data_IF_084793776386
#
_entry.id   IF_084793776386
#
_cell.length_a   1.000
_cell.length_b   1.000
_cell.length_c   1.000
_cell.angle_alpha   90.00
_cell.angle_beta   90.00
_cell.angle_gamma   90.00
#
_symmetry.space_group_name_H-M   'P 1'
#
loop_
_entity.id
_entity.type
_entity.pdbx_description
1 polymer ?
#
# COMPACT_ATOMS: atom_id res chain seq x y z
N UNK A 1 8.35 2.89 -7.24
CA UNK A 1 9.70 4.55 -6.74
C UNK A 1 8.49 5.74 -7.00
N UNK A 2 7.47 5.93 -8.26
CA UNK A 2 6.68 6.76 -8.40
C UNK A 2 6.01 7.52 -8.02
N UNK A 3 5.34 6.76 -7.13
CA UNK A 3 4.55 7.22 -5.77
C UNK A 3 4.97 8.07 -4.57
N UNK A 4 6.10 8.23 -4.36
CA UNK A 4 6.72 8.50 -3.00
C UNK A 4 7.35 9.36 -3.64
N UNK A 5 8.01 9.69 -4.72
CA UNK A 5 8.70 10.98 -5.35
C UNK A 5 8.85 12.36 -5.05
N UNK A 6 7.14 12.54 -4.74
CA UNK A 6 6.49 14.40 -4.25
C UNK A 6 6.75 14.16 -2.63
N UNK A 7 7.13 13.25 -1.91
CA UNK A 7 7.18 13.47 -1.11
C UNK A 7 8.30 13.60 -0.25
N UNK A 8 9.52 12.58 -1.01
CA UNK A 8 11.15 12.93 -1.24
C UNK A 8 11.65 14.10 -1.12
N UNK A 9 10.81 14.60 -2.58
CA UNK A 9 11.22 16.32 -3.15
C UNK A 9 10.64 17.69 -2.25
N UNK A 10 9.91 17.02 -1.27
CA UNK A 10 9.37 17.84 -0.08
C UNK A 10 10.36 18.08 0.97
N UNK A 11 10.88 16.61 1.05
CA UNK A 11 12.05 17.13 2.20
C UNK A 11 13.16 17.36 1.79
N UNK A 12 13.42 17.31 0.44
CA UNK A 12 14.50 18.00 -0.43
C UNK A 12 14.36 19.65 -0.21
N UNK A 13 13.36 20.12 -0.83
CA UNK A 13 13.09 20.85 -0.31
C UNK A 13 12.91 21.99 1.03
N UNK A 14 13.08 21.11 2.32
CA UNK A 14 12.94 21.55 3.47
C UNK A 14 14.32 21.94 3.70
N UNK A 15 15.24 20.73 3.32
CA UNK A 15 16.65 21.36 3.11
C UNK A 15 17.57 22.14 2.79
N UNK A 16 16.75 22.66 1.49
CA UNK A 16 17.59 23.94 0.55
C UNK A 16 18.18 24.74 1.39
N UNK A 17 17.95 25.34 1.94
CA UNK A 17 18.22 26.33 3.02
C UNK A 17 19.30 26.18 3.92
N UNK A 18 19.66 24.94 4.24
CA UNK A 18 20.79 24.39 4.86
C UNK A 18 22.09 24.13 3.48
N UNK A 19 21.38 24.31 2.19
CA UNK A 19 22.47 24.06 1.56
C UNK A 19 23.23 25.45 0.67
N UNK A 20 22.16 26.32 0.76
CA UNK A 20 22.26 27.85 0.50
C UNK A 20 22.43 28.75 0.89
N UNK A 21 21.68 29.35 2.22
CA UNK A 21 21.38 30.72 2.87
C UNK A 21 22.04 30.32 4.42
N UNK A 22 21.85 28.88 4.72
CA UNK A 22 21.66 29.15 6.39
C UNK A 22 23.21 28.39 6.49
N UNK A 23 23.73 28.34 7.66
CA UNK A 23 25.09 27.99 8.47
C UNK A 23 25.34 27.73 9.66
N UNK A 24 26.02 26.94 9.77
CA UNK A 24 26.04 26.27 11.33
C UNK A 24 26.28 27.74 12.64
N UNK A 25 26.77 28.92 12.21
CA UNK A 25 26.25 30.04 13.44
C UNK A 25 25.11 30.91 13.15
N UNK A 26 24.18 30.56 12.20
CA UNK A 26 23.29 30.94 12.57
C UNK A 26 21.90 30.61 13.43
N UNK A 27 21.07 32.01 13.96
CA UNK A 27 20.53 32.06 14.94
C UNK A 27 19.18 31.36 14.85
N UNK A 28 18.69 30.84 13.65
CA UNK A 28 17.92 30.12 12.68
C UNK A 28 18.06 28.75 12.60
N UNK A 29 19.26 28.12 13.24
CA UNK A 29 19.51 26.83 12.88
C UNK A 29 18.59 25.77 13.17
N UNK A 30 18.39 25.67 14.69
CA UNK A 30 17.62 24.69 15.63
C UNK A 30 15.81 24.26 14.93
N UNK A 31 15.34 25.95 14.82
CA UNK A 31 14.01 26.09 14.05
C UNK A 31 14.05 25.10 12.83
N UNK A 32 15.17 25.31 11.79
CA UNK A 32 15.57 24.52 10.49
C UNK A 32 15.38 23.35 10.62
N UNK A 33 16.36 22.80 12.04
CA UNK A 33 16.81 21.33 12.21
C UNK A 33 15.11 20.70 12.35
N UNK A 34 14.87 21.19 13.35
CA UNK A 34 13.56 21.14 13.72
C UNK A 34 12.27 20.25 13.12
N UNK A 35 12.31 21.64 11.93
CA UNK A 35 11.42 21.55 10.66
C UNK A 35 11.53 20.46 9.74
N UNK A 36 13.08 20.05 9.48
CA UNK A 36 13.96 18.93 8.83
C UNK A 36 13.19 17.63 9.28
N UNK A 37 13.55 17.60 10.55
CA UNK A 37 13.61 16.30 11.03
C UNK A 37 11.53 15.79 11.22
N UNK A 38 10.98 16.63 11.43
CA UNK A 38 9.60 16.86 11.27
C UNK A 38 9.13 16.23 10.18
N UNK A 39 9.59 16.83 9.32
CA UNK A 39 9.35 16.23 7.26
C UNK A 39 9.92 15.20 7.54
N UNK A 40 10.98 14.64 7.78
CA UNK A 40 11.79 12.84 7.80
C UNK A 40 10.82 11.86 8.40
N UNK A 41 10.40 12.50 9.66
CA UNK A 41 9.70 11.05 10.60
C UNK A 41 8.72 11.59 9.93
N UNK A 42 7.73 12.55 9.66
CA UNK A 42 6.50 12.27 8.90
C UNK A 42 6.92 11.39 7.52
N UNK A 43 7.75 11.27 7.02
CA UNK A 43 7.85 10.60 5.99
C UNK A 43 8.11 9.40 6.22
N UNK A 44 8.91 8.94 7.02
CA UNK A 44 9.15 7.56 7.89
C UNK A 44 8.05 6.79 8.38
N UNK A 45 7.03 7.73 9.11
CA UNK A 45 5.91 7.30 9.43
C UNK A 45 4.87 6.81 8.22
N UNK A 46 4.82 7.88 7.18
CA UNK A 46 3.94 7.56 5.85
C UNK A 46 4.61 5.98 5.77
N UNK A 47 5.98 5.84 5.20
CA UNK A 47 6.34 4.90 4.32
C UNK A 47 6.16 3.15 5.12
N UNK A 48 6.31 3.50 6.60
CA UNK A 48 5.77 2.58 7.56
C UNK A 48 4.72 1.76 7.45
N UNK A 49 3.60 2.85 7.38
CA UNK A 49 2.57 2.09 7.37
C UNK A 49 2.16 1.46 6.29
N UNK A 50 2.28 2.26 5.14
CA UNK A 50 2.33 1.67 3.57
C UNK A 50 3.12 0.30 3.74
N UNK A 51 4.09 -0.02 3.77
CA UNK A 51 4.95 -1.24 3.97
C UNK A 51 4.20 -2.06 5.07
N UNK A 52 3.31 -1.82 6.14
CA UNK A 52 2.80 -2.64 6.52
C UNK A 52 1.51 -3.30 6.38
N UNK A 53 0.62 -1.91 5.53
CA UNK A 53 -0.68 -2.40 4.73
C UNK A 53 -0.44 -3.67 3.25
N UNK A 54 1.08 -3.45 3.11
CA UNK A 54 1.46 -4.08 1.58
C UNK A 54 1.75 -5.68 2.44
N UNK A 55 2.66 -5.54 3.72
CA UNK A 55 2.66 -7.00 3.79
C UNK A 55 1.77 -7.61 4.81
N UNK A 56 0.85 -6.69 5.36
CA UNK A 56 -0.24 -7.81 6.33
C UNK A 56 -1.45 -8.01 5.92
N UNK A 57 -1.72 -7.11 4.91
CA UNK A 57 -2.94 -7.24 3.77
C UNK A 57 -2.80 -7.75 2.34
N UNK A 58 -2.06 -6.79 1.66
CA UNK A 58 -1.60 -7.18 0.49
C UNK A 58 -1.29 -8.56 0.33
N UNK A 59 0.72 -8.90 0.69
CA UNK A 59 0.92 -9.99 0.51
C UNK A 59 0.51 -11.30 1.44
N UNK A 60 -0.18 -10.80 2.58
CA UNK A 60 -1.02 -11.85 3.27
C UNK A 60 -2.01 -12.45 2.52
N UNK A 61 -2.84 -11.64 2.10
CA UNK A 61 -4.06 -12.28 1.54
C UNK A 61 -4.10 -12.93 -0.08
N UNK A 62 -2.70 -12.62 -0.66
CA UNK A 62 -2.28 -12.97 -1.79
C UNK A 62 -1.80 -14.58 -1.84
N UNK A 63 -1.24 -14.70 -0.47
CA UNK A 63 -0.97 -15.87 -0.30
C UNK A 63 -1.76 -16.56 0.48
N UNK A 64 -2.24 -16.33 1.04
CA UNK A 64 -3.61 -17.05 1.31
C UNK A 64 -4.76 -17.21 0.28
N UNK A 65 -5.00 -16.65 -0.97
CA UNK A 65 -5.40 -17.09 -1.73
C UNK A 65 -4.70 -18.14 -2.64
N UNK A 66 -3.13 -18.22 -2.48
CA UNK A 66 -2.95 -19.01 -3.37
C UNK A 66 -2.97 -20.10 -3.12
N UNK A 67 -3.41 -20.32 -1.78
CA UNK A 67 -3.30 -21.86 -1.20
C UNK A 67 -4.76 -22.45 -1.21
N UNK A 68 -5.57 -21.40 -1.38
CA UNK A 68 -6.82 -21.77 -1.25
C UNK A 68 -7.10 -23.34 -2.26
N UNK A 69 -7.69 -24.30 -1.79
CA UNK A 69 -7.91 -25.77 -2.68
C UNK A 69 -9.28 -25.66 -2.94
N UNK A 70 -9.32 -25.49 -4.64
CA UNK A 70 -10.88 -25.24 -5.12
C UNK A 70 -11.10 -27.13 -5.13
N UNK A 71 -10.40 -28.00 -5.04
CA UNK A 71 -11.12 -29.14 -5.26
C UNK A 71 -10.94 -29.94 -3.57
N UNK A 72 -11.62 -30.79 -3.39
CA UNK A 72 -12.21 -31.81 -2.17
C UNK A 72 -11.94 -33.15 -2.62
N UNK A 73 -11.36 -33.84 -2.30
CA UNK A 73 -11.01 -35.60 -2.75
C UNK A 73 -11.62 -36.20 -1.55
N UNK A 74 -12.29 -37.04 -1.81
CA UNK A 74 -12.33 -38.32 -0.50
C UNK A 74 -11.39 -38.73 -0.16
N UNK A 75 -10.68 -38.75 0.95
CA UNK A 75 -9.48 -38.84 1.59
C UNK A 75 -9.85 -41.44 2.04
N UNK A 76 -11.69 -40.94 2.48
CA UNK A 76 -11.39 -42.50 3.48
C UNK A 76 -12.79 -43.16 2.95
N UNK A 77 -13.55 -42.76 1.87
CA UNK A 77 -15.21 -43.39 1.42
C UNK A 77 -15.09 -43.54 -0.10
N UNK A 78 -15.56 -44.34 -0.95
CA UNK A 78 -15.65 -43.95 -2.25
C UNK A 78 -16.92 -43.29 -2.78
N UNK A 79 -17.02 -42.39 -2.81
CA UNK A 79 -17.98 -41.60 -3.85
C UNK A 79 -18.43 -41.79 -5.47
N UNK A 80 -19.98 -41.68 -5.23
CA UNK A 80 -20.42 -41.93 -6.65
C UNK A 80 -20.02 -40.79 -7.45
N UNK A 81 -19.87 -40.72 -8.60
CA UNK A 81 -20.00 -39.78 -9.50
C UNK A 81 -20.58 -38.33 -9.22
N UNK A 82 -22.39 -39.09 -8.91
CA UNK A 82 -23.28 -38.12 -8.26
C UNK A 82 -22.64 -37.26 -7.32
N UNK A 83 -22.15 -38.10 -6.34
CA UNK A 83 -21.97 -37.31 -5.09
C UNK A 83 -20.96 -36.82 -4.92
N UNK A 84 -19.67 -37.41 -6.08
CA UNK A 84 -18.52 -36.31 -5.91
C UNK A 84 -18.34 -34.93 -6.82
N UNK A 85 -19.38 -34.69 -8.39
CA UNK A 85 -20.03 -33.61 -8.96
C UNK A 85 -20.64 -32.72 -7.60
N UNK A 86 -21.79 -33.51 -6.82
CA UNK A 86 -22.13 -32.47 -5.83
C UNK A 86 -21.69 -31.56 -4.46
N UNK A 87 -20.71 -32.76 -4.26
CA UNK A 87 -18.99 -32.36 -3.16
C UNK A 87 -18.15 -30.88 -3.67
N UNK A 88 -18.18 -30.99 -5.49
CA UNK A 88 -17.30 -30.64 -5.48
C UNK A 88 -18.22 -29.27 -6.52
N UNK A 89 -19.23 -29.48 -6.81
CA UNK A 89 -20.29 -27.91 -6.63
C UNK A 89 -20.14 -26.89 -5.37
N UNK A 90 -20.14 -27.44 -4.62
CA UNK A 90 -20.44 -27.03 -2.97
C UNK A 90 -19.21 -26.46 -2.44
N UNK A 91 -18.16 -26.86 -2.53
CA UNK A 91 -16.23 -26.57 -2.37
C UNK A 91 -15.52 -25.40 -3.82
N UNK A 92 -16.32 -25.75 -4.30
CA UNK A 92 -15.90 -24.50 -5.69
C UNK A 92 -16.81 -23.48 -4.88
N UNK A 93 -18.02 -23.42 -5.22
CA UNK A 93 -18.56 -22.36 -4.40
C UNK A 93 -18.13 -21.89 -3.06
N UNK A 94 -17.87 -22.19 -2.27
CA UNK A 94 -17.44 -21.60 -1.06
C UNK A 94 -15.80 -21.32 -1.32
N UNK A 95 -14.87 -21.91 -1.64
CA UNK A 95 -13.55 -21.76 -2.32
C UNK A 95 -13.32 -20.65 -2.97
N UNK A 96 -14.16 -20.54 -3.70
CA UNK A 96 -14.31 -19.78 -4.83
C UNK A 96 -14.87 -18.18 -4.19
N UNK A 97 -15.75 -18.05 -3.13
CA UNK A 97 -16.66 -17.02 -2.64
C UNK A 97 -15.05 -16.22 -1.50
N UNK A 98 -14.67 -17.43 -0.94
CA UNK A 98 -13.11 -16.68 0.00
C UNK A 98 -12.51 -16.42 -0.99
N UNK A 99 -12.21 -16.72 -2.53
CA UNK A 99 -11.18 -16.28 -3.32
C UNK A 99 -11.62 -14.46 -3.71
N UNK A 100 -12.57 -14.51 -3.74
CA UNK A 100 -12.90 -13.36 -4.17
C UNK A 100 -13.09 -12.20 -3.31
N UNK A 101 -13.61 -12.77 -2.19
CA UNK A 101 -13.29 -11.91 -0.89
C UNK A 101 -11.99 -11.49 -0.92
N UNK A 102 -10.96 -12.25 -0.94
CA UNK A 102 -9.74 -11.72 -0.62
C UNK A 102 -9.24 -10.77 -1.82
N UNK A 103 -9.37 -11.09 -3.32
CA UNK A 103 -9.05 -10.20 -4.82
C UNK A 103 -9.83 -9.16 -4.49
N UNK A 104 -11.04 -8.89 -3.65
CA UNK A 104 -11.71 -8.25 -3.47
C UNK A 104 -10.65 -6.83 -2.72
N UNK A 105 -10.57 -7.43 -1.20
CA UNK A 105 -9.34 -7.10 -0.10
C UNK A 105 -8.09 -6.49 -0.80
N UNK A 106 -7.90 -7.16 -1.35
CA UNK A 106 -6.31 -6.83 -1.97
C UNK A 106 -6.79 -5.17 -2.55
N UNK A 107 -7.02 -5.66 -3.70
CA UNK A 107 -8.23 -4.48 -4.25
C UNK A 107 -8.28 -3.22 -3.70
N UNK A 108 -9.02 -2.74 -2.59
CA UNK A 108 -9.20 -2.26 -1.78
C UNK A 108 -7.90 -1.77 -0.68
N UNK A 109 -7.24 -2.77 -0.48
CA UNK A 109 -5.87 -2.39 0.15
C UNK A 109 -5.20 -1.09 -0.92
N UNK A 110 -4.96 -1.82 -1.95
CA UNK A 110 -4.43 -0.84 -3.14
C UNK A 110 -4.71 0.33 -3.20
N UNK A 111 -6.18 0.77 -3.13
CA UNK A 111 -6.92 1.81 -3.18
C UNK A 111 -6.76 2.83 -2.16
N UNK A 112 -6.77 1.98 -0.45
CA UNK A 112 -6.67 3.22 0.27
C UNK A 112 -4.93 3.33 0.99
N UNK A 113 -3.88 2.38 -0.03
CA UNK A 113 -2.38 3.09 -0.04
C UNK A 113 -2.51 4.15 -1.00
N UNK A 114 -3.24 4.26 -2.16
CA UNK A 114 -3.33 5.47 -2.69
C UNK A 114 -3.95 6.69 -1.66
N UNK A 115 -4.70 6.05 -1.65
CA UNK A 115 -5.34 7.51 -0.23
C UNK A 115 -4.61 7.82 0.35
N UNK A 116 -3.88 7.43 1.35
CA UNK A 116 -3.25 7.40 2.13
C UNK A 116 -1.58 7.83 1.96
N UNK A 117 -0.85 7.76 0.74
CA UNK A 117 0.12 8.37 0.00
C UNK A 117 -0.54 10.04 -0.22
N UNK A 118 -1.96 9.86 -0.86
CA UNK A 118 -2.14 11.34 -0.85
C UNK A 118 -2.87 12.53 -0.12
N UNK A 119 -3.07 11.74 0.86
CA UNK A 119 -3.32 12.80 2.24
C UNK A 119 -2.14 13.30 2.55
N UNK A 120 -0.85 12.08 2.68
CA UNK A 120 0.13 12.56 2.93
C UNK A 120 1.44 13.51 2.60
N UNK A 121 0.63 14.03 1.23
CA UNK A 121 1.29 14.85 0.31
C UNK A 121 1.57 16.35 1.17
N UNK A 122 2.36 16.65 0.90
CA UNK A 122 3.23 18.16 1.20
C UNK A 122 2.65 19.05 0.48
N UNK A 123 1.77 20.01 1.25
CA UNK A 123 0.83 21.41 0.94
C UNK A 123 1.69 21.90 0.34
N UNK A 124 1.77 22.54 -1.20
CA UNK A 124 1.97 23.60 -1.47
C UNK A 124 1.71 25.40 -0.82
N UNK A 125 2.77 25.64 -0.93
CA UNK A 125 3.05 27.25 -0.93
C UNK A 125 1.27 27.80 -0.93
N UNK A 126 0.42 27.47 -1.76
CA UNK A 126 -0.82 27.72 -1.95
C UNK A 126 -2.00 27.27 -1.33
N UNK A 127 -1.63 26.40 -0.65
CA UNK A 127 -3.02 25.67 0.16
C UNK A 127 -3.15 24.25 -0.88
N UNK A 128 -2.86 24.20 -2.25
CA UNK A 128 -3.19 23.01 -3.28
C UNK A 128 -2.92 22.08 -2.89
N UNK A 129 -3.13 20.83 -2.47
CA UNK A 129 -2.74 19.24 -2.58
C UNK A 129 -1.99 18.79 -3.84
N UNK A 130 -1.15 18.66 -4.19
CA UNK A 130 -0.56 18.35 -5.21
C UNK A 130 -1.69 16.41 -5.80
N UNK A 131 -1.67 16.84 -6.52
CA UNK A 131 -2.02 14.92 -7.53
C UNK A 131 -1.32 13.98 -7.71
N UNK A 132 -1.20 12.88 -7.62
CA UNK A 132 -0.55 12.05 -7.70
C UNK A 132 -0.45 11.84 -9.24
N UNK A 133 0.51 11.55 -9.66
CA UNK A 133 0.72 11.16 -11.34
C UNK A 133 -0.41 9.84 -11.58
N UNK A 134 -1.37 10.07 -12.39
CA UNK A 134 -2.43 9.10 -12.45
C UNK A 134 -1.60 7.90 -13.25
N UNK A 135 -0.97 7.50 -13.68
CA UNK A 135 0.28 6.56 -14.49
C UNK A 135 0.82 5.94 -13.79
N UNK A 136 1.58 6.52 -12.30
CA UNK A 136 2.07 5.40 -11.34
C UNK A 136 1.11 5.20 -10.47
N UNK A 137 -0.09 5.56 -10.14
CA UNK A 137 -0.99 4.56 -10.09
C UNK A 137 -1.45 4.21 -10.30
N UNK A 138 -1.66 3.91 -11.52
CA UNK A 138 -2.37 2.80 -12.31
C UNK A 138 -1.39 1.59 -12.51
N UNK A 139 -0.12 2.14 -12.91
CA UNK A 139 0.92 0.93 -13.02
C UNK A 139 1.06 0.31 -11.42
N UNK A 140 1.07 1.15 -10.33
CA UNK A 140 0.87 0.30 -8.95
C UNK A 140 0.15 -0.80 -8.89
N UNK A 141 -1.43 0.07 -9.04
CA UNK A 141 -2.43 -1.10 -9.06
C UNK A 141 -2.38 -2.48 -10.06
N UNK A 142 -1.79 -2.07 -11.38
CA UNK A 142 -1.59 -3.00 -12.23
C UNK A 142 -0.26 -4.26 -11.53
N UNK A 143 -0.02 -3.94 -11.25
CA UNK A 143 1.07 -4.74 -10.51
C UNK A 143 0.49 -6.02 -9.85
N UNK A 144 -0.33 -5.64 -9.23
CA UNK A 144 -0.88 -6.28 -8.34
C UNK A 144 -2.84 -7.00 -9.05
#
# INVERSE_FOLDING_TARGET
AALLAPHVSGVEAALKPGLTDLTWTSTNIDLFLQRVHNKITSLELTVGKINDMLHNRVDANLKEASRVMLISLPEDESATCEEFVAMQNKTTKTEGHVLAVKSDEVRRSCDEIVTLIQEALPTNEWGSTLELDETAVKEFKGHY
#
